data_IF_152232222923
#
_entry.id   IF_152232222923
#
_cell.length_a   1.000
_cell.length_b   1.000
_cell.length_c   1.000
_cell.angle_alpha   90.00
_cell.angle_beta   90.00
_cell.angle_gamma   90.00
#
_symmetry.space_group_name_H-M   'P 1'
#
loop_
_entity.id
_entity.type
_entity.pdbx_description
1 polymer ?
#
# COMPACT_ATOMS: atom_id res chain seq x y z
N UNK A 1 -18.08 19.06 -25.95
CA UNK A 1 -18.42 19.51 -24.59
C UNK A 1 -18.70 20.05 -23.39
N UNK A 2 -19.12 21.14 -23.02
CA UNK A 2 -18.60 22.31 -21.96
C UNK A 2 -18.82 21.57 -20.89
N UNK A 3 -17.77 21.69 -19.92
CA UNK A 3 -17.49 22.09 -18.79
C UNK A 3 -17.75 23.36 -18.01
N UNK A 4 -18.72 23.99 -17.45
CA UNK A 4 -18.88 25.05 -17.30
C UNK A 4 -17.96 25.42 -15.84
N UNK A 5 -17.12 26.05 -16.17
CA UNK A 5 -16.28 26.51 -14.77
C UNK A 5 -16.97 26.92 -13.58
N UNK A 6 -16.58 25.81 -12.31
CA UNK A 6 -17.07 26.75 -11.24
C UNK A 6 -17.05 27.99 -10.44
N UNK A 7 -16.59 28.73 -11.45
CA UNK A 7 -16.42 30.67 -11.17
C UNK A 7 -17.63 30.72 -11.71
N UNK A 8 -18.22 30.29 -12.28
CA UNK A 8 -20.21 30.66 -13.42
C UNK A 8 -21.14 30.55 -12.62
N UNK A 9 -20.86 29.58 -11.59
CA UNK A 9 -22.13 29.14 -10.89
C UNK A 9 -21.66 30.26 -9.18
N UNK A 10 -20.44 30.18 -8.53
CA UNK A 10 -20.54 31.58 -7.74
C UNK A 10 -20.82 32.95 -8.15
N UNK A 11 -20.71 33.25 -9.43
CA UNK A 11 -20.79 34.60 -9.99
C UNK A 11 -22.00 35.42 -10.02
N UNK A 12 -23.05 34.24 -10.12
CA UNK A 12 -24.55 34.64 -10.16
C UNK A 12 -25.33 34.80 -8.70
N UNK A 13 -24.98 34.83 -7.49
CA UNK A 13 -25.68 34.89 -6.41
C UNK A 13 -25.33 36.35 -5.80
N UNK A 14 -24.31 37.18 -6.36
CA UNK A 14 -24.05 37.98 -5.02
C UNK A 14 -24.50 39.29 -6.17
N UNK A 15 -25.75 39.43 -6.99
CA UNK A 15 -25.50 40.37 -7.85
C UNK A 15 -26.76 41.57 -7.70
N UNK A 16 -26.99 41.98 -6.33
CA UNK A 16 -28.28 42.95 -6.14
C UNK A 16 -27.23 43.98 -4.81
N UNK A 17 -26.91 45.08 -5.05
CA UNK A 17 -26.66 46.26 -4.76
C UNK A 17 -25.71 47.21 -4.97
N UNK A 18 -25.33 47.76 -6.24
CA UNK A 18 -24.45 48.84 -6.60
C UNK A 18 -24.54 50.03 -6.41
N UNK A 19 -23.39 50.70 -5.40
CA UNK A 19 -23.06 52.28 -5.59
C UNK A 19 -21.66 52.28 -5.85
N UNK A 20 -21.71 53.50 -6.52
CA UNK A 20 -20.35 53.59 -6.70
C UNK A 20 -19.12 53.50 -5.96
N UNK A 21 -18.95 53.90 -4.78
CA UNK A 21 -18.05 53.22 -3.82
C UNK A 21 -17.54 51.68 -3.55
N UNK A 22 -18.43 51.07 -3.78
CA UNK A 22 -18.53 49.27 -4.68
C UNK A 22 -18.21 48.79 -5.48
N UNK A 23 -18.07 49.90 -6.57
CA UNK A 23 -17.29 49.21 -8.02
C UNK A 23 -15.66 49.41 -8.07
N UNK A 24 -15.00 50.70 -7.16
CA UNK A 24 -13.80 51.16 -6.65
C UNK A 24 -13.36 49.75 -5.73
N UNK A 25 -13.98 49.53 -4.76
CA UNK A 25 -13.52 48.76 -3.99
C UNK A 25 -13.37 47.15 -4.34
N UNK A 26 -14.63 46.67 -4.71
CA UNK A 26 -15.23 45.56 -5.71
C UNK A 26 -13.50 45.71 -7.04
N UNK A 27 -13.58 46.55 -7.62
CA UNK A 27 -12.36 46.30 -8.43
C UNK A 27 -10.95 46.30 -7.98
N UNK A 28 -10.64 47.16 -6.44
CA UNK A 28 -9.42 47.28 -5.79
C UNK A 28 -9.12 45.52 -5.36
N UNK A 29 -10.75 45.23 -4.56
CA UNK A 29 -10.66 43.65 -4.31
C UNK A 29 -10.62 42.62 -5.10
N UNK A 30 -11.17 42.82 -6.72
CA UNK A 30 -10.64 41.51 -7.65
C UNK A 30 -9.28 42.22 -8.30
N UNK A 31 -8.73 43.25 -8.39
CA UNK A 31 -7.62 42.97 -8.71
C UNK A 31 -6.36 42.35 -6.66
N UNK A 32 -6.80 42.59 -6.48
CA UNK A 32 -6.31 42.16 -4.92
C UNK A 32 -7.01 40.55 -5.51
N UNK A 33 -7.92 40.05 -5.91
CA UNK A 33 -8.64 38.30 -5.99
C UNK A 33 -7.43 38.08 -6.89
N UNK A 34 -7.20 38.80 -8.08
CA UNK A 34 -6.56 37.83 -8.96
C UNK A 34 -5.12 38.45 -8.46
N UNK A 35 -4.77 38.83 -7.99
CA UNK A 35 -3.38 38.91 -7.32
C UNK A 35 -3.60 38.15 -6.74
N UNK A 36 -4.09 37.60 -5.42
CA UNK A 36 -3.78 36.80 -4.49
C UNK A 36 -4.30 35.15 -4.93
N UNK A 37 -4.90 35.08 -6.29
CA UNK A 37 -5.22 34.05 -7.09
C UNK A 37 -4.30 33.38 -7.62
N UNK A 38 -3.16 34.42 -8.26
CA UNK A 38 -2.05 34.51 -9.02
C UNK A 38 -1.04 34.45 -8.27
N UNK A 39 -1.06 34.69 -7.30
CA UNK A 39 0.08 34.65 -5.82
C UNK A 39 -0.50 33.02 -5.11
N UNK A 40 -1.37 32.74 -4.77
CA UNK A 40 -1.31 31.25 -4.39
C UNK A 40 -1.34 30.27 -5.83
N UNK A 41 -1.56 30.62 -6.74
CA UNK A 41 -1.13 29.70 -7.92
C UNK A 41 0.44 29.66 -8.24
N UNK A 42 0.91 30.91 -7.75
CA UNK A 42 2.93 31.22 -8.04
C UNK A 42 2.86 30.48 -6.85
N UNK A 43 2.33 30.87 -5.75
CA UNK A 43 3.08 30.37 -4.29
C UNK A 43 2.84 28.75 -3.93
N UNK A 44 1.72 28.08 -4.66
CA UNK A 44 1.44 26.89 -5.14
C UNK A 44 2.15 26.20 -6.18
N UNK A 45 2.92 26.83 -6.77
CA UNK A 45 3.33 26.59 -8.24
C UNK A 45 4.97 25.98 -7.54
N UNK A 46 5.29 27.46 -6.79
CA UNK A 46 7.09 27.44 -6.13
C UNK A 46 6.85 26.43 -4.77
N UNK A 47 5.96 26.10 -4.00
CA UNK A 47 5.77 25.04 -3.44
C UNK A 47 5.96 23.94 -3.52
N UNK A 48 5.21 23.13 -4.95
CA UNK A 48 5.25 22.31 -5.89
C UNK A 48 7.15 21.93 -6.21
N UNK A 49 7.35 22.61 -6.94
CA UNK A 49 9.36 22.97 -7.40
C UNK A 49 9.53 22.66 -5.95
N UNK A 50 9.61 23.38 -4.97
CA UNK A 50 10.38 23.16 -3.50
C UNK A 50 10.34 21.81 -3.75
N UNK A 51 9.28 21.18 -3.54
CA UNK A 51 8.79 19.87 -3.02
C UNK A 51 9.40 18.80 -4.18
N UNK A 52 9.53 18.91 -5.05
CA UNK A 52 9.86 18.18 -6.32
C UNK A 52 11.65 17.99 -5.92
N UNK A 53 11.93 19.50 -5.85
CA UNK A 53 13.71 19.29 -5.65
C UNK A 53 13.76 18.53 -4.37
N UNK A 54 13.05 18.82 -3.64
CA UNK A 54 13.84 17.85 -1.94
C UNK A 54 13.74 16.66 -2.27
N UNK A 55 13.05 15.72 -3.49
CA UNK A 55 12.95 14.28 -3.68
C UNK A 55 14.25 14.30 -4.96
N UNK A 56 14.67 15.34 -5.54
CA UNK A 56 15.40 15.07 -6.43
C UNK A 56 17.29 15.55 -5.99
N UNK A 57 16.97 16.04 -4.68
CA UNK A 57 18.16 16.45 -4.32
C UNK A 57 18.71 14.78 -3.42
N UNK A 58 17.17 14.16 -3.24
CA UNK A 58 17.53 12.52 -2.84
C UNK A 58 17.85 11.20 -3.58
N UNK A 59 18.20 12.20 -5.02
CA UNK A 59 18.45 11.05 -6.27
C UNK A 59 16.75 10.16 -6.71
N UNK A 60 15.81 10.73 -6.72
CA UNK A 60 14.91 10.88 -7.24
C UNK A 60 14.71 11.46 -8.31
N UNK A 61 14.58 10.59 -10.04
CA UNK A 61 14.12 11.47 -11.33
C UNK A 61 12.83 12.54 -10.93
N UNK A 62 12.61 13.45 -12.31
CA UNK A 62 11.51 14.14 -12.10
C UNK A 62 10.46 13.61 -12.32
N UNK A 63 10.07 12.44 -12.94
CA UNK A 63 9.20 11.51 -12.83
C UNK A 63 8.41 10.65 -12.03
N UNK A 64 10.00 10.42 -11.62
CA UNK A 64 9.57 9.56 -9.66
C UNK A 64 8.92 10.29 -8.79
N UNK A 65 9.76 11.54 -8.64
CA UNK A 65 9.09 12.59 -7.90
C UNK A 65 7.73 13.56 -8.17
N UNK A 66 7.14 13.69 -9.27
CA UNK A 66 6.04 14.22 -9.84
C UNK A 66 5.09 12.96 -9.56
N UNK A 67 5.25 11.31 -9.49
CA UNK A 67 4.76 10.17 -9.37
C UNK A 67 4.27 10.29 -8.15
N UNK A 68 5.03 10.38 -6.70
CA UNK A 68 4.76 10.50 -5.30
C UNK A 68 3.96 11.38 -4.91
N UNK A 69 4.58 12.43 -5.77
CA UNK A 69 3.63 13.47 -5.40
C UNK A 69 1.99 13.54 -5.51
N UNK A 70 1.59 13.14 -6.79
CA UNK A 70 0.24 12.60 -7.34
C UNK A 70 -0.20 11.47 -6.35
N UNK A 71 0.33 11.04 -6.34
CA UNK A 71 -0.04 9.49 -5.35
C UNK A 71 -0.39 9.99 -3.98
N UNK A 72 0.29 10.70 -3.02
CA UNK A 72 0.20 11.06 -1.67
C UNK A 72 0.46 12.85 -1.85
N UNK A 73 -0.08 13.58 -2.34
CA UNK A 73 -0.19 15.30 -2.18
C UNK A 73 0.67 15.72 -0.62
N UNK A 74 0.46 15.04 0.55
CA UNK A 74 0.76 15.47 1.31
C UNK A 74 2.77 15.44 1.59
N UNK A 75 2.73 14.76 0.93
CA UNK A 75 4.45 14.60 0.34
C UNK A 75 5.22 16.00 0.57
N UNK A 76 4.47 17.02 -0.12
CA UNK A 76 4.63 18.08 -0.46
C UNK A 76 4.98 19.18 0.46
N UNK A 77 4.33 18.77 1.97
CA UNK A 77 4.35 19.32 3.07
C UNK A 77 5.46 18.74 4.37
N UNK A 78 5.91 17.84 4.16
CA UNK A 78 6.71 16.72 4.48
C UNK A 78 8.16 17.75 4.51
N UNK A 79 8.53 17.94 6.40
CA UNK A 79 9.84 18.35 6.31
C UNK A 79 11.19 17.18 5.92
N UNK A 80 11.80 18.01 5.17
CA UNK A 80 13.40 17.03 4.68
C UNK A 80 13.94 15.93 5.27
N UNK A 81 14.06 16.41 6.37
CA UNK A 81 14.52 15.33 7.97
C UNK A 81 13.81 14.11 8.02
N UNK A 82 12.20 13.90 7.87
CA UNK A 82 11.45 12.87 7.68
C UNK A 82 11.76 12.50 6.88
N UNK A 83 11.94 12.92 5.52
CA UNK A 83 12.19 12.25 4.43
C UNK A 83 13.24 11.41 4.13
N UNK A 84 14.46 12.43 4.83
CA UNK A 84 15.57 11.68 4.35
C UNK A 84 15.40 10.53 5.83
N UNK A 85 15.08 10.37 6.83
CA UNK A 85 14.93 9.59 7.93
C UNK A 85 14.30 8.31 7.34
N UNK A 86 13.36 8.36 6.45
CA UNK A 86 12.38 7.23 5.94
C UNK A 86 13.49 6.36 5.02
N UNK A 87 14.32 6.95 4.07
CA UNK A 87 15.15 6.58 3.33
C UNK A 87 16.41 5.72 4.12
N UNK A 88 17.16 6.20 5.55
CA UNK A 88 18.32 5.86 5.89
C UNK A 88 18.04 4.69 6.40
N UNK A 89 16.00 4.24 7.10
CA UNK A 89 15.75 3.40 7.51
C UNK A 89 15.66 2.36 7.21
N UNK A 90 15.25 2.95 5.35
CA UNK A 90 15.16 1.44 4.10
C UNK A 90 16.44 1.11 3.80
N UNK A 91 17.36 2.09 3.74
CA UNK A 91 19.01 1.86 3.94
C UNK A 91 19.76 0.62 5.26
N UNK A 92 19.08 1.31 5.96
CA UNK A 92 19.81 0.08 7.31
C UNK A 92 19.15 -1.21 6.97
N UNK A 93 17.79 -1.03 6.69
CA UNK A 93 17.66 -2.54 5.95
C UNK A 93 18.04 -3.73 5.32
N UNK A 94 19.17 -2.85 4.94
CA UNK A 94 19.68 -3.54 3.31
C UNK A 94 19.35 -3.29 2.05
N UNK A 95 18.82 -2.29 2.17
CA UNK A 95 18.38 -1.78 0.32
C UNK A 95 19.44 -0.98 -0.26
N UNK A 96 19.69 -1.51 -1.20
CA UNK A 96 20.14 -0.46 -1.86
C UNK A 96 19.55 0.89 -2.58
N UNK A 97 20.57 2.11 -3.14
CA UNK A 97 19.68 3.27 -3.11
C UNK A 97 18.77 3.13 -4.33
N UNK A 98 19.10 2.61 -5.80
CA UNK A 98 17.72 2.22 -6.35
C UNK A 98 16.52 1.55 -6.05
N UNK A 99 17.02 0.87 -4.90
CA UNK A 99 15.94 -0.55 -4.48
C UNK A 99 14.92 0.39 -3.42
N UNK A 100 15.82 1.27 -2.37
CA UNK A 100 15.07 2.08 -1.30
C UNK A 100 14.69 2.66 -2.63
N UNK A 101 14.56 3.67 -3.66
CA UNK A 101 13.75 4.46 -4.40
C UNK A 101 12.46 4.02 -5.12
N UNK A 102 12.91 2.68 -5.47
CA UNK A 102 11.72 1.77 -5.93
C UNK A 102 10.84 1.68 -4.78
N UNK A 103 11.34 0.92 -3.68
CA UNK A 103 10.24 0.90 -2.67
C UNK A 103 9.14 2.42 -2.32
N UNK A 104 9.88 3.39 -1.98
CA UNK A 104 9.51 4.60 -2.09
C UNK A 104 8.53 5.09 -3.22
N UNK A 105 8.84 4.96 -4.48
CA UNK A 105 8.07 5.44 -5.60
C UNK A 105 6.56 4.61 -5.65
N UNK A 106 6.90 3.55 -4.96
CA UNK A 106 5.69 2.30 -5.18
C UNK A 106 4.35 2.35 -4.06
N UNK A 107 5.18 2.74 -3.02
CA UNK A 107 3.99 3.25 -2.21
C UNK A 107 4.73 4.39 -0.76
N UNK A 108 4.51 5.18 -1.46
CA UNK A 108 4.96 6.76 -0.58
C UNK A 108 4.37 6.71 0.55
N UNK A 109 3.48 6.15 1.32
CA UNK A 109 3.26 6.11 2.33
C UNK A 109 3.64 5.39 3.68
N UNK A 110 4.90 5.20 3.07
CA UNK A 110 5.99 4.23 4.02
C UNK A 110 6.63 5.64 4.96
N UNK A 111 6.65 7.17 4.26
CA UNK A 111 6.68 8.23 4.88
C UNK A 111 5.80 8.27 6.33
N UNK A 112 4.91 7.88 5.98
CA UNK A 112 3.62 7.75 7.14
C UNK A 112 3.74 6.92 8.45
N UNK A 113 4.70 6.21 8.24
CA UNK A 113 4.94 5.08 9.50
C UNK A 113 6.13 5.06 10.39
N UNK A 114 5.85 4.71 11.33
CA UNK A 114 6.49 4.23 12.27
C UNK A 114 7.57 4.01 11.80
N UNK A 115 9.02 4.06 11.62
CA UNK A 115 10.09 3.51 11.31
C UNK A 115 10.36 1.78 12.25
N UNK A 116 9.95 1.67 13.43
CA UNK A 116 9.45 0.73 13.99
C UNK A 116 8.42 -0.43 13.74
N UNK A 117 7.85 0.01 13.05
CA UNK A 117 6.77 -0.60 12.05
C UNK A 117 7.12 -1.79 11.18
N UNK A 118 7.82 -0.68 10.07
CA UNK A 118 8.82 -0.88 8.96
C UNK A 118 9.49 -1.76 9.09
N UNK A 119 10.74 -1.82 9.95
CA UNK A 119 11.29 -3.12 10.40
C UNK A 119 10.65 -4.04 10.91
N UNK A 120 9.77 -3.95 11.79
CA UNK A 120 8.88 -5.19 12.66
C UNK A 120 8.75 -6.14 10.68
N UNK A 121 7.28 -4.84 10.23
CA UNK A 121 7.11 -5.62 9.14
C UNK A 121 7.78 -6.56 8.37
N UNK A 122 9.46 -5.75 8.10
CA UNK A 122 10.37 -6.58 7.35
C UNK A 122 10.30 -7.62 7.77
N UNK A 123 11.09 -7.23 9.24
CA UNK A 123 11.49 -8.86 10.01
C UNK A 123 10.53 -10.01 9.68
N UNK A 124 8.75 -9.85 9.61
CA UNK A 124 7.77 -10.40 9.84
C UNK A 124 8.10 -11.15 8.62
N UNK A 125 7.85 -10.41 7.35
CA UNK A 125 8.28 -10.81 5.77
C UNK A 125 9.90 -12.10 5.69
N UNK A 126 11.36 -11.74 6.73
CA UNK A 126 11.93 -12.58 6.69
C UNK A 126 11.67 -13.57 7.09
N UNK A 127 10.79 -13.92 8.16
CA UNK A 127 10.44 -14.81 9.46
C UNK A 127 9.62 -15.92 8.59
N UNK A 128 8.24 -15.40 7.37
CA UNK A 128 7.42 -15.83 7.01
C UNK A 128 8.02 -16.44 5.63
N UNK A 129 8.72 -15.90 5.13
CA UNK A 129 8.84 -16.19 3.38
C UNK A 129 10.63 -16.91 3.33
N UNK A 130 11.29 -16.63 4.29
CA UNK A 130 13.19 -16.71 4.51
C UNK A 130 13.55 -15.52 3.91
N UNK A 131 14.61 -15.47 4.80
CA UNK A 131 15.29 -13.75 3.98
C UNK A 131 15.77 -13.39 3.10
N UNK A 132 15.75 -14.64 1.59
CA UNK A 132 15.90 -14.37 -0.10
C UNK A 132 14.43 -13.85 -0.18
N UNK A 133 13.24 -14.45 0.19
CA UNK A 133 12.18 -14.60 -0.77
C UNK A 133 11.52 -13.44 0.04
N UNK A 134 11.54 -13.17 1.87
CA UNK A 134 10.92 -12.25 2.41
C UNK A 134 11.33 -10.74 1.76
N UNK A 135 12.82 -10.50 1.52
CA UNK A 135 13.35 -9.15 0.76
C UNK A 135 12.96 -9.58 -0.72
N UNK A 136 12.29 -10.44 -0.99
CA UNK A 136 11.96 -10.22 -3.08
C UNK A 136 10.35 -9.74 -2.58
N UNK A 137 9.90 -10.33 -1.81
CA UNK A 137 8.12 -9.70 -1.81
C UNK A 137 8.51 -8.08 -0.72
N UNK A 138 9.03 -8.44 0.01
CA UNK A 138 9.20 -6.51 0.21
C UNK A 138 9.17 -5.39 -0.79
N UNK A 139 10.46 -5.82 -2.14
CA UNK A 139 10.44 -5.59 -3.12
C UNK A 139 9.35 -5.10 -4.14
N UNK A 140 8.83 -6.37 -4.20
CA UNK A 140 7.54 -6.64 -5.36
C UNK A 140 6.72 -5.99 -4.97
N UNK A 141 6.16 -5.95 -3.32
CA UNK A 141 4.99 -5.86 -2.81
C UNK A 141 4.98 -4.68 -1.54
N UNK A 142 5.91 -3.42 -1.70
CA UNK A 142 6.11 -2.52 -0.57
C UNK A 142 4.75 -2.32 0.12
N UNK A 143 3.73 -2.28 -0.23
CA UNK A 143 2.89 -2.38 1.17
C UNK A 143 2.91 -3.05 2.01
N UNK A 144 3.14 -4.40 1.96
CA UNK A 144 3.62 -5.24 3.41
C UNK A 144 4.71 -4.24 3.98
N UNK A 145 5.18 -3.47 4.19
CA UNK A 145 5.64 -3.22 4.86
C UNK A 145 5.26 -1.62 5.80
N UNK A 146 3.79 -1.66 5.82
CA UNK A 146 3.28 -0.62 6.15
C UNK A 146 1.84 -1.19 6.71
N UNK A 147 1.63 -2.72 5.82
CA UNK A 147 0.23 -3.54 6.73
C UNK A 147 0.61 -3.89 7.63
N UNK A 148 -0.80 -4.09 8.28
CA UNK A 148 -0.61 -4.85 9.53
C UNK A 148 0.01 -6.33 9.22
N UNK A 149 0.75 -6.92 10.17
CA UNK A 149 1.20 -7.86 10.00
C UNK A 149 0.57 -9.40 9.85
N UNK A 150 -0.27 -9.22 11.07
CA UNK A 150 -1.61 -10.24 10.58
C UNK A 150 -2.12 -10.43 9.34
N UNK A 151 -2.81 -9.80 9.19
CA UNK A 151 -2.75 -9.51 7.34
C UNK A 151 -2.33 -9.65 6.81
N UNK A 152 -0.82 -9.47 6.43
CA UNK A 152 0.28 -9.90 5.85
C UNK A 152 0.18 -11.83 5.57
N UNK A 153 0.45 -11.97 7.32
CA UNK A 153 0.72 -13.60 7.68
C UNK A 153 -0.93 -14.42 6.85
N UNK A 154 -2.00 -13.95 6.97
CA UNK A 154 -3.57 -14.47 6.37
C UNK A 154 -3.30 -14.54 5.01
N UNK A 155 -2.59 -13.54 4.23
CA UNK A 155 -2.80 -14.07 3.15
C UNK A 155 -1.47 -14.37 2.42
N UNK A 156 0.03 -14.96 3.32
CA UNK A 156 0.74 -15.56 3.03
C UNK A 156 0.63 -17.52 3.36
N UNK A 157 0.03 -17.21 4.55
CA UNK A 157 -1.17 -18.33 4.66
C UNK A 157 -2.16 -19.20 3.79
N UNK A 158 -3.01 -18.51 3.45
CA UNK A 158 -4.07 -18.27 2.36
C UNK A 158 -3.00 -18.99 1.21
N UNK A 159 -2.44 -18.36 0.76
CA UNK A 159 -1.19 -18.50 -0.66
C UNK A 159 -0.62 -19.86 -0.25
N UNK A 160 -0.25 -20.49 0.87
CA UNK A 160 0.56 -22.01 1.30
C UNK A 160 -0.49 -22.59 1.76
N UNK A 161 -1.77 -22.69 1.57
CA UNK A 161 -2.37 -23.56 2.61
C UNK A 161 -3.52 -24.01 1.73
N UNK A 162 -3.94 -23.17 0.77
CA UNK A 162 -5.08 -22.88 0.33
C UNK A 162 -5.14 -23.03 -1.08
N UNK A 163 -4.38 -22.69 -1.70
CA UNK A 163 -3.99 -21.90 -3.04
C UNK A 163 -2.25 -23.08 -3.46
N UNK A 164 -1.85 -23.85 -2.14
CA UNK A 164 -0.69 -24.33 -2.32
C UNK A 164 0.56 -24.12 -3.57
N UNK A 165 0.62 -22.31 -3.01
CA UNK A 165 1.42 -21.75 -4.11
C UNK A 165 2.99 -21.68 -3.03
N UNK A 166 4.01 -21.88 -3.51
CA UNK A 166 5.15 -21.93 -2.87
C UNK A 166 5.67 -20.39 -2.74
N UNK A 167 7.11 -20.61 -1.51
CA UNK A 167 7.40 -18.65 -0.70
C UNK A 167 7.77 -18.24 -2.17
N UNK A 168 8.50 -19.22 -3.22
CA UNK A 168 9.66 -18.10 -4.20
C UNK A 168 8.31 -17.77 -4.97
N UNK A 169 6.98 -18.14 -5.01
CA UNK A 169 6.72 -17.96 -6.12
C UNK A 169 5.13 -16.76 -5.55
N UNK A 170 5.32 -16.89 -4.38
CA UNK A 170 4.60 -16.06 -3.63
C UNK A 170 5.27 -14.39 -3.62
N UNK A 171 6.75 -14.87 -3.20
CA UNK A 171 7.62 -13.49 -3.11
C UNK A 171 7.59 -12.78 -4.82
N UNK A 172 7.65 -13.24 -5.68
CA UNK A 172 8.24 -13.01 -7.03
C UNK A 172 6.37 -12.56 -7.82
N UNK A 173 5.47 -13.19 -7.74
CA UNK A 173 4.50 -12.47 -8.40
C UNK A 173 3.25 -11.23 -7.98
N UNK A 174 4.29 -10.80 -6.59
CA UNK A 174 3.46 -9.55 -6.13
C UNK A 174 2.24 -9.57 -5.79
N UNK A 175 1.48 -11.09 -5.08
CA UNK A 175 0.29 -10.91 -5.40
C UNK A 175 0.22 -10.67 -3.99
N UNK A 176 1.23 -10.28 -3.09
CA UNK A 176 1.03 -9.73 -1.74
C UNK A 176 0.50 -8.38 -1.60
N UNK A 177 0.80 -7.59 -2.88
CA UNK A 177 -0.03 -6.33 -3.45
C UNK A 177 -1.25 -5.87 -2.77
N UNK A 178 -2.14 -7.58 -3.53
CA UNK A 178 -3.35 -7.30 -3.50
C UNK A 178 -4.10 -7.21 -2.05
N UNK A 179 -5.21 -6.65 -1.33
CA UNK A 179 -5.72 -6.49 -0.57
C UNK A 179 -6.39 -8.25 -0.62
N UNK A 180 -6.32 -8.64 0.86
CA UNK A 180 -6.63 -9.77 1.29
C UNK A 180 -8.11 -10.78 1.14
N UNK A 181 -9.53 -9.90 0.98
CA UNK A 181 -10.61 -10.20 0.16
C UNK A 181 -10.43 -10.37 -1.19
N UNK A 182 -9.60 -9.37 -2.05
CA UNK A 182 -9.30 -10.21 -3.34
C UNK A 182 -8.43 -11.45 -3.63
N UNK A 183 -7.61 -11.53 -3.19
CA UNK A 183 -7.11 -12.85 -3.34
C UNK A 183 -8.32 -13.88 -2.65
N UNK A 184 -9.13 -14.28 -1.90
CA UNK A 184 -10.14 -14.94 -1.49
C UNK A 184 -10.95 -14.75 -2.55
N UNK A 185 -11.67 -13.81 -2.57
CA UNK A 185 -12.70 -13.44 -3.91
C UNK A 185 -12.48 -14.16 -5.06
N UNK A 186 -10.79 -14.02 -5.62
CA UNK A 186 -10.49 -13.66 -6.86
C UNK A 186 -10.44 -15.77 -7.22
N UNK A 187 -9.59 -15.87 -6.45
CA UNK A 187 -9.53 -17.06 -5.84
C UNK A 187 -10.59 -18.39 -6.21
N UNK A 188 -11.19 -17.89 -4.77
CA UNK A 188 -12.81 -18.60 -5.10
C UNK A 188 -13.83 -18.59 -6.02
N UNK A 189 -13.71 -17.46 -6.89
CA UNK A 189 -14.90 -17.34 -7.83
C UNK A 189 -13.81 -18.16 -8.72
N UNK A 190 -12.63 -18.67 -9.17
CA UNK A 190 -12.07 -19.26 -10.35
C UNK A 190 -12.20 -20.52 -10.11
N UNK A 191 -12.26 -21.16 -8.58
CA UNK A 191 -12.33 -22.26 -8.11
C UNK A 191 -13.99 -23.09 -8.35
N UNK A 192 -14.90 -21.98 -7.73
CA UNK A 192 -16.45 -22.33 -8.14
C UNK A 192 -17.16 -22.52 -9.38
N UNK A 193 -16.18 -21.68 -10.33
CA UNK A 193 -16.68 -21.99 -11.88
C UNK A 193 -15.98 -23.09 -12.43
N UNK A 194 -14.90 -23.62 -11.84
CA UNK A 194 -14.21 -24.39 -12.56
C UNK A 194 -12.91 -24.27 -13.18
N UNK A 195 -12.61 -22.84 -13.20
CA UNK A 195 -11.38 -22.19 -14.00
C UNK A 195 -10.06 -23.16 -13.41
N UNK A 196 -10.13 -22.78 -12.12
CA UNK A 196 -9.31 -23.36 -10.64
C UNK A 196 -9.30 -24.34 -10.46
N UNK A 197 -8.31 -25.66 -10.51
CA UNK A 197 -8.82 -26.75 -10.22
C UNK A 197 -7.67 -26.95 -8.67
N UNK A 198 -8.17 -28.02 -7.77
CA UNK A 198 -7.47 -28.09 -6.53
C UNK A 198 -6.39 -28.96 -6.94
N UNK A 199 -5.44 -28.53 -6.47
CA UNK A 199 -3.84 -29.11 -6.43
C UNK A 199 -3.97 -30.59 -5.56
N UNK A 200 -3.52 -31.46 -5.94
CA UNK A 200 -3.25 -32.72 -5.18
C UNK A 200 -1.64 -32.17 -4.20
N UNK A 201 -1.73 -32.12 -3.41
CA UNK A 201 -0.75 -31.81 -2.13
C UNK A 201 0.92 -32.95 -2.78
N UNK A 202 0.08 -34.22 -3.38
CA UNK A 202 1.41 -35.24 -3.29
C UNK A 202 2.34 -35.40 -4.97
N UNK A 203 0.79 -34.74 -5.37
CA UNK A 203 1.61 -35.15 -6.83
C UNK A 203 1.80 -33.80 -7.85
N UNK A 204 1.30 -32.83 -6.99
CA UNK A 204 0.53 -31.79 -7.73
C UNK A 204 0.39 -31.43 -9.47
N UNK A 205 -0.60 -32.89 -9.38
CA UNK A 205 -1.74 -32.75 -10.31
C UNK A 205 -2.47 -31.36 -10.14
N UNK A 206 -3.48 -30.89 -11.43
CA UNK A 206 -4.08 -29.40 -11.13
C UNK A 206 -3.45 -28.23 -11.30
N UNK A 207 -1.91 -28.34 -10.89
CA UNK A 207 -1.10 -26.99 -11.16
C UNK A 207 -0.77 -26.53 -12.46
N UNK A 208 -0.35 -27.23 -13.54
CA UNK A 208 -0.51 -26.78 -14.69
C UNK A 208 -1.84 -26.28 -15.47
N UNK A 209 -2.99 -26.84 -15.00
CA UNK A 209 -3.68 -26.33 -15.31
C UNK A 209 -4.26 -25.03 -15.31
N UNK A 210 -4.15 -24.41 -13.83
CA UNK A 210 -4.13 -23.16 -13.32
C UNK A 210 -3.85 -22.43 -13.64
N UNK A 211 -4.55 -21.03 -14.08
CA UNK A 211 -4.08 -19.78 -14.86
C UNK A 211 -3.12 -19.03 -13.78
N UNK A 212 -2.23 -18.18 -14.37
CA UNK A 212 -1.37 -18.02 -13.42
C UNK A 212 -1.77 -16.71 -12.75
N UNK A 213 -0.67 -16.73 -11.20
CA UNK A 213 -0.56 -15.50 -9.95
C UNK A 213 -1.17 -14.34 -10.96
N UNK A 214 -0.35 -14.03 -12.30
CA UNK A 214 -0.92 -12.43 -12.75
C UNK A 214 -1.90 -12.69 -13.22
N UNK A 215 -2.65 -13.46 -14.20
CA UNK A 215 -3.47 -13.67 -14.98
C UNK A 215 -4.74 -13.50 -13.43
N UNK A 216 -5.25 -13.61 -12.66
CA UNK A 216 -6.00 -14.16 -11.66
C UNK A 216 -5.81 -12.98 -10.93
N UNK A 217 -4.78 -12.45 -10.37
CA UNK A 217 -5.05 -11.49 -9.55
C UNK A 217 -4.20 -10.36 -9.52
N UNK A 218 -3.44 -10.25 -10.90
CA UNK A 218 -2.57 -8.56 -11.05
C UNK A 218 -3.52 -8.22 -12.34
N UNK A 219 -4.14 -8.40 -13.00
CA UNK A 219 -5.02 -8.14 -14.11
C UNK A 219 -6.37 -7.08 -13.79
N UNK A 220 -7.04 -6.34 -14.96
CA UNK A 220 -8.30 -5.71 -14.38
C UNK A 220 -9.76 -6.48 -14.00
N UNK A 221 -10.47 -6.53 -13.41
CA UNK A 221 -11.69 -7.34 -13.58
C UNK A 221 -12.37 -7.67 -14.67
N UNK A 222 -12.20 -6.53 -15.76
CA UNK A 222 -12.47 -7.10 -17.13
C UNK A 222 -11.97 -8.21 -18.13
N UNK A 223 -10.25 -7.63 -17.58
CA UNK A 223 -9.67 -9.22 -18.14
C UNK A 223 -9.60 -10.15 -17.11
N UNK A 224 -9.78 -10.16 -16.03
CA UNK A 224 -10.31 -11.22 -15.04
C UNK A 224 -10.94 -12.14 -15.68
N UNK A 225 -12.54 -11.49 -15.71
CA UNK A 225 -13.98 -11.55 -16.12
C UNK A 225 -14.19 -12.16 -17.44
N UNK A 226 -12.88 -12.00 -18.64
CA UNK A 226 -12.90 -12.47 -19.83
C UNK A 226 -12.68 -13.99 -19.76
N UNK A 227 -11.71 -14.27 -19.33
CA UNK A 227 -11.57 -16.01 -18.43
C UNK A 227 -13.12 -16.28 -18.61
N UNK A 228 -14.04 -16.31 -17.57
CA UNK A 228 -15.21 -16.87 -17.45
C UNK A 228 -16.08 -16.92 -18.16
N UNK A 229 -16.04 -18.05 -19.17
CA UNK A 229 -17.14 -17.89 -20.35
C UNK A 229 -18.70 -18.11 -19.66
N UNK A 230 -19.68 -17.34 -19.89
CA UNK A 230 -20.88 -17.24 -19.35
C UNK A 230 -21.33 -16.30 -18.05
N UNK A 231 -20.30 -15.78 -17.59
CA UNK A 231 -20.32 -14.66 -16.63
C UNK A 231 -20.25 -13.35 -16.83
N UNK A 232 -21.11 -12.82 -16.02
CA UNK A 232 -20.82 -11.01 -16.82
C UNK A 232 -20.30 -10.95 -15.17
N UNK A 233 -20.20 -8.92 -15.37
CA UNK A 233 -19.96 -8.24 -14.22
C UNK A 233 -20.47 -8.13 -12.88
N UNK A 234 -21.80 -8.05 -13.65
CA UNK A 234 -22.84 -8.44 -12.25
C UNK A 234 -22.90 -9.60 -11.61
N UNK A 235 -22.38 -10.34 -11.76
CA UNK A 235 -22.57 -11.99 -11.83
C UNK A 235 -21.25 -11.86 -10.34
N UNK A 236 -20.37 -11.31 -10.62
CA UNK A 236 -18.74 -11.59 -10.16
C UNK A 236 -19.17 -10.14 -9.23
N UNK A 237 -19.78 -9.00 -9.31
CA UNK A 237 -20.03 -8.54 -7.84
C UNK A 237 -21.25 -9.27 -7.04
N UNK A 238 -22.05 -9.78 -7.49
CA UNK A 238 -23.13 -10.71 -6.90
C UNK A 238 -22.24 -11.20 -5.69
N UNK A 239 -21.08 -12.07 -6.57
CA UNK A 239 -20.23 -13.05 -5.77
C UNK A 239 -19.33 -12.28 -4.92
N UNK A 240 -18.97 -11.40 -5.28
CA UNK A 240 -18.00 -10.49 -4.01
C UNK A 240 -18.78 -10.14 -3.18
N UNK A 241 -20.23 -9.53 -3.08
CA UNK A 241 -21.19 -9.52 -2.27
C UNK A 241 -21.39 -10.76 -1.50
N UNK A 242 -21.75 -11.93 -1.95
CA UNK A 242 -21.58 -13.08 -1.23
C UNK A 242 -20.40 -13.39 -0.40
N UNK A 243 -19.24 -13.30 -1.04
CA UNK A 243 -17.95 -13.69 -0.46
C UNK A 243 -18.12 -12.52 1.09
N UNK A 244 -18.27 -11.45 1.15
CA UNK A 244 -18.36 -10.61 1.98
C UNK A 244 -19.11 -11.13 2.83
N UNK A 245 -20.31 -11.41 2.93
CA UNK A 245 -21.33 -12.00 4.09
C UNK A 245 -21.01 -13.19 4.31
N UNK A 246 -20.33 -14.54 3.60
CA UNK A 246 -19.96 -15.39 4.36
C UNK A 246 -18.48 -15.40 5.30
N UNK A 247 -17.42 -14.34 5.14
CA UNK A 247 -16.47 -13.75 6.05
C UNK A 247 -16.86 -13.21 7.13
N UNK A 248 -18.20 -12.59 7.12
CA UNK A 248 -18.30 -11.60 8.22
C UNK A 248 -19.74 -12.76 9.11
N UNK A 249 -20.17 -13.37 8.21
CA UNK A 249 -21.12 -14.79 9.36
C UNK A 249 -19.82 -15.75 10.26
N UNK A 250 -18.72 -16.14 9.42
CA UNK A 250 -17.64 -16.84 10.40
C UNK A 250 -16.79 -15.97 11.63
N UNK A 251 -16.72 -14.50 11.19
CA UNK A 251 -16.39 -13.80 12.06
C UNK A 251 -17.69 -13.50 13.66
N UNK A 252 -18.44 -13.92 13.66
CA UNK A 252 -19.58 -13.60 14.59
C UNK A 252 -19.57 -15.14 15.26
N UNK A 253 -19.25 -16.36 14.49
CA UNK A 253 -19.28 -17.44 15.05
C UNK A 253 -18.07 -17.67 16.03
N UNK A 254 -16.78 -17.09 15.59
CA UNK A 254 -16.05 -16.75 16.22
C UNK A 254 -15.55 -16.02 17.74
N UNK A 255 -15.91 -14.88 17.65
CA UNK A 255 -16.19 -13.91 18.75
C UNK A 255 -17.13 -14.40 20.05
N UNK A 256 -17.81 -15.20 19.85
CA UNK A 256 -18.70 -16.06 21.22
C UNK A 256 -17.35 -17.18 21.79
N UNK A 257 -16.12 -17.46 21.67
CA UNK A 257 -15.28 -18.56 21.48
C UNK A 257 -14.30 -17.74 22.99
N UNK A 258 -13.96 -16.75 22.46
CA UNK A 258 -12.65 -15.74 23.28
C UNK A 258 -12.24 -14.93 24.08
N UNK A 259 -13.29 -14.75 25.02
CA UNK A 259 -13.64 -13.87 26.67
C UNK A 259 -12.56 -14.77 27.06
N UNK A 260 -11.10 -14.69 27.34
CA UNK A 260 -9.84 -14.40 28.12
C UNK A 260 -8.69 -14.13 27.86
N UNK A 261 -8.24 -13.51 28.41
CA UNK A 261 -6.97 -13.04 29.04
C UNK A 261 -6.69 -12.05 28.19
N UNK A 262 -6.78 -10.80 28.39
CA UNK A 262 -5.62 -9.77 28.52
C UNK A 262 -5.04 -9.71 29.08
N UNK A 263 -3.63 -9.81 29.33
CA UNK A 263 -2.72 -9.85 30.73
C UNK A 263 -1.57 -8.82 29.62
N UNK A 264 -1.29 -7.25 29.42
CA UNK A 264 -0.17 -6.98 28.62
C UNK A 264 0.53 -6.43 30.28
N UNK A 265 1.28 -7.28 30.57
CA UNK A 265 2.28 -6.56 31.42
C UNK A 265 4.03 -5.68 30.36
N UNK A 266 3.56 -4.81 30.44
CA UNK A 266 4.79 -4.25 29.94
C UNK A 266 5.58 -3.95 31.26
N UNK A 267 6.63 -4.70 30.60
CA UNK A 267 8.39 -5.11 31.65
C UNK A 267 8.86 -4.08 30.59
N UNK A 268 9.09 -2.66 31.04
CA UNK A 268 10.54 -1.92 30.68
C UNK A 268 11.42 -1.83 31.26
N UNK A 269 12.40 -2.50 31.29
CA UNK A 269 13.72 -2.07 31.81
C UNK A 269 15.25 -2.02 30.89
N UNK A 270 15.18 -0.87 31.07
CA UNK A 270 16.72 -0.15 30.61
C UNK A 270 17.28 -0.88 31.95
N UNK A 271 18.74 -1.47 31.70
CA UNK A 271 19.72 -0.99 32.78
C UNK A 271 21.25 -1.82 31.58
N UNK A 272 21.90 -0.84 31.67
CA UNK A 272 23.29 -0.76 31.56
C UNK A 272 24.67 -1.82 31.42
N UNK A 273 25.31 -2.49 30.99
CA UNK A 273 26.59 -2.51 30.94
C UNK A 273 27.05 -3.33 32.27
N UNK A 274 27.99 -4.46 32.28
CA UNK A 274 28.97 -5.09 32.57
C UNK A 274 29.54 -5.90 32.24
N UNK A 275 30.43 -5.99 30.91
CA UNK A 275 32.14 -6.76 31.27
C UNK A 275 32.29 -7.93 30.85
N UNK A 276 32.66 -8.78 29.48
CA UNK A 276 33.91 -9.35 29.62
C UNK A 276 33.58 -10.90 30.35
N UNK A 277 33.90 -11.73 29.57
CA UNK A 277 33.95 -13.41 29.61
C UNK A 277 33.93 -14.03 28.20
N UNK A 278 34.74 -14.10 27.31
CA UNK A 278 35.28 -14.82 26.69
C UNK A 278 35.81 -16.44 27.23
N UNK A 279 34.79 -17.67 26.92
CA UNK A 279 35.14 -18.83 27.15
C UNK A 279 35.34 -19.79 25.70
N UNK A 280 36.14 -19.74 24.81
CA UNK A 280 36.53 -21.41 23.94
C UNK A 280 35.63 -22.44 24.58
N UNK A 281 34.75 -23.02 23.63
CA UNK A 281 34.38 -24.40 23.42
C UNK A 281 34.85 -24.87 22.31
N UNK A 282 36.30 -26.16 22.99
CA UNK A 282 36.60 -26.61 21.59
C UNK A 282 35.24 -27.45 21.43
N UNK A 283 35.31 -27.92 19.82
CA UNK A 283 34.68 -29.16 19.32
C UNK A 283 35.51 -30.69 19.58
N UNK A 284 34.78 -31.61 19.44
CA UNK A 284 34.79 -32.90 20.27
C UNK A 284 34.15 -33.83 18.61
N UNK A 285 35.04 -34.66 17.86
CA UNK A 285 34.72 -34.74 16.64
C UNK A 285 33.53 -35.77 16.42
#
# INVERSE_FOLDING_TARGET
MLRKSSSQVLCQLFRKSETSWSKTLLAHLHTKSEEIADMQNSLGQQVLEESLQKYQDLGFSLKQSTKMLLDNPLLSKYPNERICHSYEVLKSMGFKTEETKEILVQEPKIFDRDPRIVKRNYSNLMMQLGNHQGRIAALGAPNTLIENSLTTNEKIDYCIMEMLINKPEIARSKILKCPFILIKTRHKFAYRSGLYKKIDPKNKEGLSSNPSISDLFLSSDKFFLSRFKGFSVEDYVVFEAMMLNEEESFKDEEDDETDSKDDLTDEDSDDEDISKGKKSYRRKK
#
